data_IF_090267227945
#
_entry.id   IF_090267227945
#
_cell.length_a   1.000
_cell.length_b   1.000
_cell.length_c   1.000
_cell.angle_alpha   90.00
_cell.angle_beta   90.00
_cell.angle_gamma   90.00
#
_symmetry.space_group_name_H-M   'P 1'
#
loop_
_entity.id
_entity.type
_entity.pdbx_description
1 polymer ?
#
# COMPACT_ATOMS: atom_id res chain seq x y z
N UNK A 1 12.54 -14.12 -85.80
CA UNK A 1 13.11 -13.10 -85.58
C UNK A 1 12.08 -12.16 -84.82
N UNK A 2 12.13 -12.03 -83.51
CA UNK A 2 11.56 -10.91 -82.32
C UNK A 2 11.45 -11.58 -81.34
N UNK A 3 12.28 -11.38 -80.28
CA UNK A 3 12.38 -11.44 -79.16
C UNK A 3 11.64 -10.16 -78.85
N UNK A 4 10.36 -10.97 -77.51
CA UNK A 4 9.80 -9.93 -76.66
C UNK A 4 10.48 -10.65 -75.33
N UNK A 5 11.24 -9.18 -74.24
CA UNK A 5 11.49 -9.14 -73.43
C UNK A 5 10.56 -9.11 -72.30
N UNK A 6 10.09 -9.67 -71.25
CA UNK A 6 9.40 -9.83 -70.10
C UNK A 6 10.00 -9.20 -69.02
N UNK A 7 10.37 -7.85 -68.51
CA UNK A 7 10.46 -6.93 -67.69
C UNK A 7 9.66 -7.37 -66.08
N UNK A 8 10.20 -8.15 -65.88
CA UNK A 8 9.60 -8.08 -64.39
C UNK A 8 9.77 -7.17 -62.99
N UNK A 9 8.44 -6.23 -63.00
CA UNK A 9 8.65 -5.14 -62.09
C UNK A 9 8.40 -5.98 -60.69
N UNK A 10 9.34 -6.00 -59.74
CA UNK A 10 9.23 -6.12 -58.40
C UNK A 10 8.52 -5.15 -57.54
N UNK A 11 7.42 -5.32 -57.03
CA UNK A 11 6.97 -4.37 -56.23
C UNK A 11 7.02 -4.33 -55.14
N UNK A 12 7.78 -3.66 -54.00
CA UNK A 12 8.41 -4.55 -52.48
C UNK A 12 7.20 -2.56 -52.13
N UNK A 13 6.40 -4.13 -51.40
CA UNK A 13 5.64 -3.34 -50.30
C UNK A 13 5.99 -3.25 -49.17
N UNK A 14 6.37 -1.99 -48.46
CA UNK A 14 6.88 -1.37 -47.31
C UNK A 14 5.45 -1.68 -45.96
N UNK A 15 5.33 -2.38 -45.77
CA UNK A 15 4.75 -2.69 -44.48
C UNK A 15 5.08 -2.04 -43.41
N UNK A 16 3.89 -0.71 -43.30
CA UNK A 16 3.98 0.35 -41.77
C UNK A 16 3.38 -0.44 -41.08
N UNK A 17 4.14 -1.23 -39.79
CA UNK A 17 3.78 -1.27 -38.70
C UNK A 17 2.93 -0.18 -37.38
N UNK A 18 1.72 -0.04 -37.45
CA UNK A 18 1.16 0.57 -36.90
C UNK A 18 0.96 -0.16 -35.36
N UNK A 19 2.00 0.51 -34.86
CA UNK A 19 2.13 -0.04 -33.14
C UNK A 19 0.77 0.23 -32.75
N UNK A 20 -0.62 -0.78 -32.37
CA UNK A 20 -1.94 -0.17 -31.59
C UNK A 20 -1.12 -0.21 -30.07
N UNK A 21 -1.16 1.13 -29.83
CA UNK A 21 -0.79 1.16 -28.32
C UNK A 21 -2.14 0.98 -27.10
N UNK A 22 -1.98 -0.50 -27.22
CA UNK A 22 -3.17 -0.82 -25.76
C UNK A 22 -3.39 -0.10 -24.85
N UNK A 23 -4.91 0.63 -24.59
CA UNK A 23 -5.00 1.52 -23.55
C UNK A 23 -4.82 0.62 -22.32
N UNK A 24 -3.67 1.08 -21.54
CA UNK A 24 -3.54 0.88 -20.23
C UNK A 24 -4.08 1.30 -18.95
N UNK A 25 -4.94 0.66 -18.09
CA UNK A 25 -5.53 0.71 -17.04
C UNK A 25 -4.69 0.98 -16.54
N UNK A 26 -5.01 2.49 -15.51
CA UNK A 26 -4.07 2.79 -14.36
C UNK A 26 -3.87 1.87 -13.58
N UNK A 27 -2.53 1.91 -13.27
CA UNK A 27 -1.91 0.38 -12.00
C UNK A 27 -1.96 1.20 -10.82
N UNK A 28 -2.47 2.38 -10.62
CA UNK A 28 -2.30 3.26 -9.02
C UNK A 28 -3.13 4.55 -9.22
N UNK A 29 -3.98 4.96 -8.33
CA UNK A 29 -3.80 5.98 -8.27
C UNK A 29 -2.97 7.22 -7.51
N UNK A 30 -2.15 6.36 -7.13
CA UNK A 30 -0.93 7.57 -6.21
C UNK A 30 0.29 7.46 -7.17
N UNK A 31 0.43 8.31 -7.33
CA UNK A 31 1.63 9.06 -8.74
C UNK A 31 3.15 8.65 -7.88
N UNK A 32 4.21 8.42 -9.12
CA UNK A 32 5.25 7.93 -9.09
C UNK A 32 6.17 9.19 -7.61
N UNK A 33 6.02 10.32 -7.86
CA UNK A 33 5.79 11.31 -7.46
C UNK A 33 5.35 11.98 -5.36
N UNK A 34 4.16 11.41 -5.28
CA UNK A 34 3.66 11.02 -4.22
C UNK A 34 4.25 10.18 -3.60
N UNK A 35 4.81 9.30 -3.93
CA UNK A 35 5.52 7.83 -3.48
C UNK A 35 6.91 8.23 -2.82
N UNK A 36 6.77 8.56 -0.98
CA UNK A 36 8.08 8.46 -0.15
C UNK A 36 8.49 7.41 0.07
N UNK A 37 9.79 7.70 1.11
CA UNK A 37 10.00 6.51 1.71
C UNK A 37 9.88 6.58 3.22
N UNK A 38 8.74 5.85 3.84
CA UNK A 38 8.71 6.05 5.05
C UNK A 38 9.77 5.10 5.89
N UNK A 39 10.10 5.92 7.16
CA UNK A 39 11.18 5.33 8.00
C UNK A 39 10.42 4.69 9.21
N UNK A 40 10.92 3.17 9.11
CA UNK A 40 9.85 2.49 9.86
C UNK A 40 10.90 2.16 11.28
N UNK A 41 10.49 2.74 12.13
CA UNK A 41 10.83 2.68 13.83
C UNK A 41 10.36 1.80 14.44
N UNK A 42 11.29 0.82 15.06
CA UNK A 42 11.00 -0.77 15.60
C UNK A 42 11.75 -0.95 16.90
N UNK A 43 11.72 -2.07 17.19
CA UNK A 43 12.73 -3.08 18.54
C UNK A 43 12.26 -4.23 18.20
N UNK A 44 13.33 -5.24 18.07
CA UNK A 44 13.57 -6.50 17.62
C UNK A 44 13.35 -7.12 19.10
N UNK A 45 13.82 -6.40 19.95
CA UNK A 45 13.63 -7.42 21.69
C UNK A 45 12.70 -6.29 22.20
N UNK A 46 12.20 -7.22 23.01
CA UNK A 46 11.31 -5.49 24.48
C UNK A 46 12.19 -5.09 25.27
N UNK A 47 12.40 -4.01 24.83
CA UNK A 47 13.07 -2.85 25.81
C UNK A 47 14.80 -2.97 25.38
N UNK A 48 14.95 -3.61 24.29
CA UNK A 48 16.12 -3.11 23.07
C UNK A 48 16.42 -1.74 22.72
N UNK A 49 17.30 -1.43 21.77
CA UNK A 49 17.31 -0.84 20.74
C UNK A 49 16.46 -0.81 19.65
N UNK A 50 16.13 0.59 19.53
CA UNK A 50 15.48 0.75 18.91
C UNK A 50 16.02 1.08 17.15
N UNK A 51 15.31 0.34 15.82
CA UNK A 51 16.07 0.00 15.12
C UNK A 51 15.12 0.50 13.44
N UNK A 52 15.73 1.14 12.70
CA UNK A 52 15.43 2.25 11.65
C UNK A 52 15.44 0.52 10.18
N UNK A 53 14.68 0.59 9.78
CA UNK A 53 13.92 -0.37 9.02
C UNK A 53 13.85 0.01 7.87
N UNK A 54 13.59 -0.67 6.71
CA UNK A 54 13.18 -0.25 5.52
C UNK A 54 12.67 -1.23 4.46
N UNK A 55 11.21 -0.50 3.85
CA UNK A 55 10.74 -2.00 2.91
C UNK A 55 9.33 -2.06 3.59
N UNK A 56 8.73 -2.64 2.88
CA UNK A 56 6.71 -2.85 3.30
C UNK A 56 6.78 -3.82 4.61
N UNK A 57 5.74 -3.27 5.41
CA UNK A 57 5.72 -4.21 6.79
C UNK A 57 6.29 -5.46 6.93
N UNK A 58 5.73 -6.53 5.57
CA UNK A 58 6.17 -7.63 5.25
C UNK A 58 7.63 -7.98 5.46
N UNK A 59 8.15 -7.17 4.58
CA UNK A 59 9.86 -6.97 4.76
C UNK A 59 10.32 -6.72 5.57
N UNK A 60 9.82 -5.75 6.55
CA UNK A 60 10.16 -5.31 8.13
C UNK A 60 10.09 -6.33 8.85
N UNK A 61 8.92 -6.99 8.96
CA UNK A 61 8.65 -8.48 9.83
C UNK A 61 9.38 -9.36 9.77
N UNK A 62 9.83 -9.82 7.81
CA UNK A 62 11.30 -10.59 7.84
C UNK A 62 12.28 -10.08 8.58
N UNK A 63 12.72 -8.97 8.78
CA UNK A 63 13.78 -8.13 8.99
C UNK A 63 13.60 -8.59 10.73
N UNK A 64 12.96 -8.58 11.37
CA UNK A 64 13.00 -8.86 12.58
C UNK A 64 12.85 -9.73 13.21
N UNK A 65 11.94 -10.92 12.54
CA UNK A 65 12.49 -12.03 12.80
C UNK A 65 13.58 -13.13 12.24
N UNK A 66 14.56 -12.32 11.19
CA UNK A 66 15.84 -12.59 11.44
C UNK A 66 16.86 -12.17 12.36
N UNK A 67 16.32 -11.16 12.97
CA UNK A 67 17.37 -10.43 14.14
C UNK A 67 16.37 -11.12 15.38
N UNK A 68 15.71 -11.32 15.83
CA UNK A 68 14.87 -11.90 16.94
C UNK A 68 13.89 -13.28 16.48
N UNK A 69 14.16 -14.47 16.29
CA UNK A 69 13.24 -15.56 15.42
C UNK A 69 12.24 -16.11 17.11
N UNK A 70 12.35 -15.27 18.05
CA UNK A 70 11.50 -15.65 19.06
C UNK A 70 10.29 -14.19 19.37
N UNK A 71 10.50 -13.44 17.98
CA UNK A 71 9.74 -12.04 18.45
C UNK A 71 8.20 -12.45 18.58
N UNK A 72 7.48 -12.85 17.57
CA UNK A 72 5.84 -13.33 18.13
C UNK A 72 5.54 -13.40 19.57
N UNK A 73 6.33 -14.41 20.15
CA UNK A 73 6.53 -15.11 21.43
C UNK A 73 6.59 -13.71 22.77
N UNK A 74 7.51 -13.48 22.10
CA UNK A 74 8.22 -12.36 23.26
C UNK A 74 7.49 -11.10 23.21
N UNK A 75 6.82 -10.81 22.02
CA UNK A 75 5.85 -9.53 21.71
C UNK A 75 3.82 -10.19 22.24
N UNK A 76 3.75 -11.16 22.53
CA UNK A 76 2.23 -11.93 22.75
C UNK A 76 1.59 -10.80 23.49
N UNK A 77 2.33 -10.54 24.80
CA UNK A 77 1.90 -10.20 26.39
C UNK A 77 2.35 -8.69 26.33
N UNK A 78 2.73 -7.90 25.14
CA UNK A 78 2.93 -6.60 25.41
C UNK A 78 1.82 -5.98 24.14
N UNK A 79 1.23 -5.26 24.69
CA UNK A 79 -0.21 -4.33 24.42
C UNK A 79 0.71 -3.44 23.81
N UNK A 80 0.03 -2.83 22.68
CA UNK A 80 0.46 -1.82 21.97
C UNK A 80 -0.86 -0.50 23.49
N UNK A 81 0.19 -0.16 23.89
CA UNK A 81 0.05 0.61 24.90
C UNK A 81 -1.48 1.37 24.57
N UNK A 82 -2.37 0.78 24.89
CA UNK A 82 -3.83 1.76 25.51
C UNK A 82 -3.32 3.26 25.34
N UNK A 83 -3.85 3.73 24.63
CA UNK A 83 -3.34 5.05 24.95
C UNK A 83 -4.76 5.29 26.31
N UNK A 84 -4.68 5.33 27.47
CA UNK A 84 -5.74 5.61 28.59
C UNK A 84 -6.65 6.10 27.80
N UNK A 85 -6.99 7.65 27.40
CA UNK A 85 -7.86 8.18 26.70
C UNK A 85 -9.05 7.53 25.60
N UNK A 86 -8.35 6.27 25.16
CA UNK A 86 -9.78 5.47 24.93
C UNK A 86 -10.33 5.03 25.70
N UNK A 87 -11.02 4.82 26.94
CA UNK A 87 -12.56 5.12 27.06
C UNK A 87 -13.08 6.14 27.18
N UNK A 88 -12.79 6.73 26.17
CA UNK A 88 -14.14 7.77 25.34
C UNK A 88 -14.08 7.04 23.98
N UNK A 89 -14.90 6.40 23.72
CA UNK A 89 -15.42 6.64 22.08
C UNK A 89 -15.47 7.90 21.70
N UNK A 90 -14.48 8.55 21.74
CA UNK A 90 -13.96 9.32 20.21
C UNK A 90 -14.83 8.72 18.63
N UNK A 91 -15.39 8.83 18.18
CA UNK A 91 -15.95 8.37 17.16
C UNK A 91 -14.81 10.16 16.32
N UNK A 92 -13.86 9.22 15.90
CA UNK A 92 -13.00 10.08 15.39
C UNK A 92 -13.83 10.53 14.01
N UNK A 93 -13.85 11.93 13.63
CA UNK A 93 -14.79 11.32 12.46
C UNK A 93 -13.90 11.36 11.58
N UNK A 94 -14.25 10.64 10.01
CA UNK A 94 -14.04 10.21 9.00
C UNK A 94 -14.46 10.26 7.62
N UNK A 95 -13.87 10.44 6.78
CA UNK A 95 -14.36 10.39 5.67
C UNK A 95 -14.19 9.11 5.10
N UNK A 96 -14.79 8.10 4.52
CA UNK A 96 -14.65 6.87 3.88
C UNK A 96 -15.18 7.44 1.76
N UNK A 97 -14.20 6.84 1.15
CA UNK A 97 -14.96 7.07 -0.35
C UNK A 97 -14.33 5.50 -0.57
N UNK A 98 -15.28 4.88 -1.14
CA UNK A 98 -15.16 3.74 -1.82
C UNK A 98 -15.55 3.99 -3.23
N UNK A 99 -14.37 2.83 -4.02
CA UNK A 99 -14.12 2.81 -5.35
C UNK A 99 -14.34 1.87 -6.08
N UNK A 100 -14.55 1.42 -7.03
CA UNK A 100 -14.38 0.15 -7.97
C UNK A 100 -13.18 0.23 -9.02
N UNK A 101 -12.92 1.25 -9.06
CA UNK A 101 -11.78 1.66 -9.97
C UNK A 101 -10.47 0.97 -9.28
N UNK A 102 -9.51 0.02 -9.79
CA UNK A 102 -8.38 -0.29 -9.59
C UNK A 102 -9.08 -1.31 -7.63
N UNK A 103 -9.98 -1.94 -8.17
CA UNK A 103 -10.46 -3.38 -7.04
C UNK A 103 -9.54 -3.94 -6.56
N UNK A 104 -9.42 -4.62 -5.47
CA UNK A 104 -8.49 -5.41 -5.25
C UNK A 104 -9.25 -6.73 -4.13
N UNK A 105 -8.87 -7.93 -4.45
CA UNK A 105 -10.02 -9.42 -3.51
C UNK A 105 -9.04 -8.92 -1.92
N UNK A 106 -9.91 -9.09 -0.95
CA UNK A 106 -9.85 -8.63 -0.02
C UNK A 106 -8.99 -9.29 1.08
N UNK A 107 -8.75 -10.33 0.47
CA UNK A 107 -7.79 -11.29 1.14
C UNK A 107 -6.69 -11.00 1.31
N UNK A 108 -5.91 -10.61 0.49
CA UNK A 108 -4.68 -9.90 0.07
C UNK A 108 -4.63 -8.80 1.30
N UNK A 109 -5.94 -7.75 1.48
CA UNK A 109 -5.44 -6.71 2.50
C UNK A 109 -6.26 -7.09 3.41
N UNK A 110 -6.74 -7.78 3.86
CA UNK A 110 -7.04 -8.50 5.40
C UNK A 110 -5.62 -9.12 5.98
N UNK A 111 -4.84 -9.93 4.86
CA UNK A 111 -3.41 -10.20 5.45
C UNK A 111 -2.18 -8.98 5.69
N UNK A 112 -2.17 -8.13 4.49
CA UNK A 112 -1.41 -6.86 4.72
C UNK A 112 -1.76 -6.10 6.08
N UNK A 113 -3.27 -6.05 6.62
CA UNK A 113 -3.60 -5.76 7.96
C UNK A 113 -3.08 -6.62 9.39
N UNK A 114 -2.76 -7.99 9.01
CA UNK A 114 -2.24 -9.02 10.01
C UNK A 114 -1.05 -8.50 10.14
N UNK A 115 -0.16 -8.32 8.84
CA UNK A 115 1.43 -7.82 9.50
C UNK A 115 1.66 -6.87 9.89
N UNK A 116 0.89 -5.49 9.27
CA UNK A 116 0.77 -4.38 10.09
C UNK A 116 0.34 -4.36 11.44
N UNK A 117 -0.52 -5.15 12.39
CA UNK A 117 -0.75 -5.55 13.29
C UNK A 117 0.25 -6.41 14.32
N UNK A 118 1.53 -6.96 13.18
CA UNK A 118 2.69 -7.78 14.15
C UNK A 118 3.68 -6.96 14.60
N UNK A 119 3.66 -6.08 13.74
CA UNK A 119 5.02 -5.21 13.79
C UNK A 119 4.77 -4.43 14.80
N UNK A 120 5.29 -4.11 16.08
CA UNK A 120 5.11 -3.14 16.94
C UNK A 120 6.50 -2.04 16.89
N UNK A 121 6.23 -0.66 16.86
CA UNK A 121 6.95 0.73 16.99
C UNK A 121 5.93 1.78 16.20
N UNK A 122 6.60 3.05 15.31
CA UNK A 122 5.98 3.74 14.48
C UNK A 122 6.68 3.66 13.23
N UNK A 123 5.64 4.28 12.26
CA UNK A 123 5.88 5.00 10.79
C UNK A 123 6.05 6.79 10.96
N UNK A 124 7.18 6.94 10.46
CA UNK A 124 7.33 8.28 9.86
C UNK A 124 7.33 8.26 8.43
N UNK A 125 6.61 9.58 7.99
CA UNK A 125 6.53 10.36 6.93
C UNK A 125 6.96 11.04 6.87
N UNK A 126 7.56 11.93 5.67
CA UNK A 126 7.92 13.24 5.34
C UNK A 126 6.44 14.26 4.67
N UNK A 127 7.23 15.39 4.89
CA UNK A 127 5.78 16.45 4.85
C UNK A 127 5.02 15.88 3.06
N UNK A 128 3.72 16.56 3.37
CA UNK A 128 2.97 16.14 2.49
C UNK A 128 2.69 17.67 1.94
N UNK A 129 1.72 17.98 1.17
CA UNK A 129 0.81 17.47 0.98
C UNK A 129 0.46 15.72 -0.11
N UNK A 130 -0.26 14.76 0.24
CA UNK A 130 -0.62 13.90 -0.56
C UNK A 130 1.17 12.91 -0.50
N UNK A 131 1.95 13.33 0.75
CA UNK A 131 2.84 11.95 0.51
C UNK A 131 2.55 10.58 1.29
N UNK A 132 2.57 9.75 0.19
CA UNK A 132 2.44 8.17 0.23
C UNK A 132 3.57 7.46 0.73
N UNK A 133 3.38 6.15 1.64
CA UNK A 133 4.19 5.27 1.04
C UNK A 133 3.45 3.97 0.86
N UNK A 134 4.20 3.12 0.06
CA UNK A 134 3.18 1.84 0.11
C UNK A 134 3.50 0.52 1.30
N UNK A 135 2.77 0.84 2.41
CA UNK A 135 3.38 0.14 3.32
C UNK A 135 3.01 -1.01 3.25
N UNK A 136 2.45 -2.29 2.54
CA UNK A 136 1.90 -3.12 2.19
C UNK A 136 1.74 -3.52 0.52
N UNK A 137 2.19 -4.59 0.16
CA UNK A 137 1.11 -5.49 -1.60
C UNK A 137 1.83 -6.67 -1.26
N UNK A 138 0.54 -7.28 -1.85
CA UNK A 138 1.13 -8.92 -2.44
C UNK A 138 -0.21 -9.05 -3.12
N UNK A 139 -0.06 -9.71 -4.21
CA UNK A 139 -0.90 -10.21 -5.03
C UNK A 139 -1.35 -8.92 -5.84
N UNK A 140 -0.79 -8.02 -6.24
CA UNK A 140 -1.01 -6.36 -6.89
C UNK A 140 -2.26 -5.41 -5.95
N UNK A 141 -2.55 -6.04 -4.57
CA UNK A 141 -3.04 -5.12 -3.65
C UNK A 141 -2.61 -4.47 -2.61
N UNK A 142 -2.52 -3.24 -2.63
CA UNK A 142 -1.79 -2.68 -2.42
C UNK A 142 -2.33 -1.76 -0.62
N UNK A 143 -1.84 -1.32 0.23
CA UNK A 143 -2.10 -0.36 1.44
C UNK A 143 -1.49 0.70 0.85
N UNK A 144 -1.83 1.95 1.35
CA UNK A 144 -1.22 2.93 1.07
C UNK A 144 -0.75 3.60 2.68
N UNK A 145 0.23 4.32 3.34
CA UNK A 145 -0.25 5.37 4.22
C UNK A 145 0.28 6.50 3.91
N UNK A 146 -1.02 7.76 3.68
CA UNK A 146 -0.34 8.98 3.08
C UNK A 146 -0.77 10.33 4.01
N UNK A 147 0.35 11.16 4.09
CA UNK A 147 0.39 11.79 4.85
C UNK A 147 -0.42 13.36 4.34
N UNK A 148 -0.82 13.93 4.30
CA UNK A 148 -2.05 15.22 3.23
C UNK A 148 -1.68 16.29 3.81
N UNK A 149 -0.98 16.54 5.29
CA UNK A 149 -0.40 17.50 6.01
C UNK A 149 1.25 18.16 5.58
N UNK A 150 1.09 19.46 5.35
CA UNK A 150 2.23 20.06 4.81
C UNK A 150 3.84 20.15 6.04
N UNK A 151 3.44 19.05 7.51
CA UNK A 151 4.17 18.92 8.24
C UNK A 151 4.67 17.22 8.24
N UNK A 152 5.99 17.24 9.04
CA UNK A 152 5.77 15.64 8.49
C UNK A 152 5.08 14.68 9.44
N UNK A 153 5.04 13.82 9.31
CA UNK A 153 4.10 13.07 10.45
C UNK A 153 4.87 11.50 11.11
N UNK A 154 4.21 11.25 12.20
CA UNK A 154 4.92 10.28 12.83
C UNK A 154 3.18 9.76 13.28
N UNK A 155 2.63 8.29 12.95
CA UNK A 155 1.71 7.55 13.82
C UNK A 155 2.09 7.10 14.76
N UNK A 156 1.44 6.87 15.97
CA UNK A 156 1.68 5.97 17.34
C UNK A 156 1.77 4.88 17.16
N UNK A 157 1.60 4.36 16.26
CA UNK A 157 1.49 2.78 15.55
C UNK A 157 1.56 2.32 14.71
N UNK A 158 1.86 1.34 13.83
CA UNK A 158 1.28 0.54 12.74
C UNK A 158 -0.25 0.01 12.71
N UNK A 159 -0.86 -0.18 13.66
CA UNK A 159 -2.35 0.05 14.23
C UNK A 159 -3.17 1.21 13.17
N UNK A 160 -2.78 1.96 14.13
CA UNK A 160 -3.85 2.79 13.01
C UNK A 160 -3.69 3.23 11.34
N UNK A 161 -2.73 2.90 10.76
CA UNK A 161 -2.95 2.62 9.57
C UNK A 161 -3.81 0.99 9.33
N UNK A 162 -3.82 0.24 10.22
CA UNK A 162 -4.41 -1.32 9.76
C UNK A 162 -5.60 -1.31 10.41
N UNK A 163 -6.00 -0.12 11.53
CA UNK A 163 -7.52 0.21 11.46
C UNK A 163 -8.18 1.00 10.18
N UNK A 164 -7.45 2.14 9.45
CA UNK A 164 -7.54 2.37 8.44
C UNK A 164 -8.04 1.60 7.37
N UNK A 165 -7.14 0.82 7.01
CA UNK A 165 -7.44 -0.01 6.44
C UNK A 165 -8.53 -1.11 6.49
N UNK A 166 -8.90 -1.73 7.65
CA UNK A 166 -9.66 -2.39 8.31
C UNK A 166 -11.18 -1.83 8.23
N UNK A 167 -11.19 -0.66 8.73
CA UNK A 167 -12.44 0.39 8.09
C UNK A 167 -12.75 0.04 6.43
N UNK A 168 -11.75 0.23 5.54
CA UNK A 168 -11.92 0.46 4.35
C UNK A 168 -12.57 -1.63 3.62
N UNK A 169 -11.58 -2.55 4.55
CA UNK A 169 -12.10 -3.72 4.16
C UNK A 169 -13.69 -3.78 4.62
N UNK A 170 -14.05 -3.29 5.46
CA UNK A 170 -15.81 -3.50 6.10
C UNK A 170 -16.47 -2.74 5.71
N UNK A 171 -16.27 -1.82 4.57
CA UNK A 171 -17.67 -0.82 4.67
C UNK A 171 -17.42 -0.95 2.71
N UNK A 172 -15.95 -0.79 2.41
CA UNK A 172 -16.52 -1.02 1.19
C UNK A 172 -16.21 -2.31 0.57
N UNK A 173 -15.99 -3.60 1.40
CA UNK A 173 -15.73 -5.54 1.08
C UNK A 173 -16.63 -5.37 1.05
N UNK A 174 -17.19 -4.85 2.41
CA UNK A 174 -18.79 -5.55 2.87
C UNK A 174 -18.28 -6.42 3.57
N UNK A 175 -17.10 -6.66 4.37
CA UNK A 175 -16.45 -7.84 5.11
C UNK A 175 -16.15 -8.77 4.36
N UNK A 176 -16.67 -9.15 3.05
CA UNK A 176 -16.05 -10.60 2.43
C UNK A 176 -15.04 -10.07 1.67
N UNK A 177 -14.08 -11.15 2.22
CA UNK A 177 -12.31 -11.55 1.75
C UNK A 177 -12.16 -11.74 0.04
N UNK A 178 -13.46 -12.46 -0.86
CA UNK A 178 -13.40 -12.45 -1.81
C UNK A 178 -14.18 -11.11 -2.94
N UNK A 179 -14.85 -10.46 -1.96
CA UNK A 179 -15.09 -9.00 -2.79
C UNK A 179 -13.98 -8.23 -3.22
N UNK A 180 -14.07 -7.62 -3.97
CA UNK A 180 -12.85 -6.86 -5.49
C UNK A 180 -13.64 -5.33 -4.31
N UNK A 181 -12.85 -4.92 -3.85
CA UNK A 181 -12.97 -3.24 -3.13
C UNK A 181 -11.84 -2.40 -3.41
N UNK A 182 -12.02 -1.19 -3.88
CA UNK A 182 -10.61 -0.31 -3.37
C UNK A 182 -11.77 0.81 -2.41
N UNK A 183 -10.88 1.98 -1.49
CA UNK A 183 -11.21 3.29 -1.02
C UNK A 183 -10.17 3.75 -0.07
N UNK A 184 -10.61 4.96 0.15
CA UNK A 184 -9.65 5.78 1.19
C UNK A 184 -10.46 6.41 2.25
N UNK A 185 -9.41 5.85 3.30
CA UNK A 185 -10.11 6.68 4.89
C UNK A 185 -9.62 8.19 4.78
N UNK A 186 -10.27 8.66 5.28
CA UNK A 186 -9.57 10.18 5.28
C UNK A 186 -9.71 10.75 6.51
N UNK A 187 -9.07 11.00 7.82
CA UNK A 187 -8.69 11.61 8.45
C UNK A 187 -8.88 13.29 8.72
N UNK A 188 -9.51 13.32 9.49
CA UNK A 188 -9.53 15.47 9.81
C UNK A 188 -8.12 15.66 10.31
N UNK A 189 -7.51 15.07 10.72
CA UNK A 189 -6.04 15.75 11.28
C UNK A 189 -4.88 15.15 9.86
N UNK A 190 -5.73 15.33 8.68
CA UNK A 190 -4.59 15.66 7.71
C UNK A 190 -3.75 14.06 6.70
N UNK A 191 -4.50 12.73 7.11
CA UNK A 191 -4.15 11.90 7.06
C UNK A 191 -4.77 10.74 6.47
N UNK A 192 -4.49 9.69 5.56
CA UNK A 192 -5.07 8.81 4.99
C UNK A 192 -4.87 7.39 4.83
N UNK A 193 -5.57 6.37 5.10
CA UNK A 193 -5.09 4.88 4.43
C UNK A 193 -5.80 4.71 3.20
N UNK A 194 -5.01 4.18 2.27
CA UNK A 194 -6.05 4.36 0.88
C UNK A 194 -5.67 2.32 0.53
N UNK A 195 -6.72 1.77 0.23
CA UNK A 195 -6.90 0.05 -0.32
C UNK A 195 -7.26 0.64 -1.76
N UNK A 196 -5.89 0.06 -3.06
CA UNK A 196 -6.07 -0.13 -3.92
C UNK A 196 -5.25 -1.21 -4.79
N UNK A 197 -5.58 -1.06 -6.25
CA UNK A 197 -4.16 -2.00 -7.30
C UNK A 197 -3.24 -1.22 -7.33
N UNK A 198 -1.94 -1.85 -7.00
CA UNK A 198 -0.65 -1.40 -7.64
C UNK A 198 0.16 -2.39 -7.55
N UNK A 199 1.22 -2.86 -8.45
CA UNK A 199 1.90 -3.63 -9.06
C UNK A 199 3.02 -3.67 -7.44
N UNK A 200 3.22 -4.95 -7.06
CA UNK A 200 3.98 -5.61 -6.11
C UNK A 200 4.95 -6.16 -7.32
#
# INVERSE_FOLDING_TARGET
>A
MMHRHFSTVTLLFLFALMAAGTPTIPESTISADQIGNMSTYVQAFIGGPELVLNGTIEEVYAQLLEINPNYDADWEDVSDSKDPDLDGFHVMEYTLHCTFHLAVPGNYIKEGIKYLRKVKGHPRLGAGPSKCDRVSCSYNAAIYWCNDDNKPRSLPSFNNIADGAQVIFRECGHEDARERFAGALHHPDLWRAVVQKDKC
#
